data_IF_354220203376
#
_entry.id   IF_354220203376
#
_cell.length_a   1.000
_cell.length_b   1.000
_cell.length_c   1.000
_cell.angle_alpha   90.00
_cell.angle_beta   90.00
_cell.angle_gamma   90.00
#
_symmetry.space_group_name_H-M   'P 1'
#
loop_
_entity.id
_entity.type
_entity.pdbx_description
1 polymer ?
#
# COMPACT_ATOMS: atom_id res chain seq x y z
N UNK A 1 -8.87 -10.92 0.61
CA UNK A 1 -8.32 -10.77 -0.67
C UNK A 1 -7.32 -9.66 -0.14
N UNK A 2 -6.02 -10.05 -0.55
CA UNK A 2 -5.02 -8.97 -0.29
C UNK A 2 -4.45 -8.83 -1.77
N UNK A 3 -3.47 -7.44 -1.77
CA UNK A 3 -2.76 -7.01 -2.53
C UNK A 3 -0.97 -6.70 -2.09
N UNK A 4 -0.37 -7.15 -3.06
CA UNK A 4 1.25 -6.69 -2.44
C UNK A 4 1.77 -5.35 -3.13
N UNK A 5 1.24 -3.90 -2.28
CA UNK A 5 1.95 -3.01 -3.11
C UNK A 5 3.47 -2.45 -2.71
N UNK A 6 3.92 -1.56 -3.85
CA UNK A 6 5.00 -1.11 -3.57
C UNK A 6 5.20 0.84 -3.53
N UNK A 7 5.54 1.26 -2.20
CA UNK A 7 5.25 2.61 -2.16
C UNK A 7 6.52 2.92 -0.94
N UNK A 8 7.26 3.95 -0.82
CA UNK A 8 8.57 4.56 -0.45
C UNK A 8 9.92 3.34 -0.84
N UNK A 9 9.72 2.86 -1.74
CA UNK A 9 10.99 2.16 -2.28
C UNK A 9 10.72 0.73 -1.78
N UNK A 10 9.65 0.06 -0.60
CA UNK A 10 9.26 -0.80 0.18
C UNK A 10 8.28 -1.94 -0.45
N UNK A 11 7.72 -2.73 -0.41
CA UNK A 11 6.81 -3.76 -0.51
C UNK A 11 5.36 -3.98 0.74
N UNK A 12 4.71 -3.86 0.83
CA UNK A 12 3.72 -3.67 1.57
C UNK A 12 2.69 -4.71 1.49
N UNK A 13 2.41 -5.50 1.97
CA UNK A 13 1.27 -6.54 2.26
C UNK A 13 -0.19 -5.77 2.88
N UNK A 14 -0.97 -5.59 1.86
CA UNK A 14 -2.33 -5.04 2.41
C UNK A 14 -3.16 -5.58 2.22
N UNK A 15 -4.53 -5.54 3.28
CA UNK A 15 -5.64 -6.33 3.10
C UNK A 15 -7.24 -5.41 3.40
N UNK A 16 -7.71 -4.73 2.68
CA UNK A 16 -9.14 -4.53 3.38
C UNK A 16 -9.48 -3.98 4.54
N UNK A 17 -9.19 -2.59 5.32
CA UNK A 17 -9.42 -2.57 6.54
C UNK A 17 -8.11 -2.26 7.81
N UNK A 18 -6.68 -2.77 7.17
CA UNK A 18 -5.62 -2.99 7.18
C UNK A 18 -4.91 -1.20 7.63
N UNK A 19 -4.38 -1.45 8.51
CA UNK A 19 -3.28 -0.01 8.80
C UNK A 19 -1.92 -0.45 8.76
N UNK A 20 -1.23 0.09 7.57
CA UNK A 20 -0.24 -0.04 7.68
C UNK A 20 0.56 1.22 8.06
N UNK A 21 1.81 1.28 8.18
CA UNK A 21 3.04 2.81 8.43
C UNK A 21 3.64 2.29 7.26
N UNK A 22 3.85 3.56 6.14
CA UNK A 22 4.53 3.42 4.94
C UNK A 22 5.80 4.56 5.50
N UNK A 23 5.99 5.01 4.39
CA UNK A 23 7.11 6.51 4.29
C UNK A 23 6.59 7.30 4.09
N UNK A 24 7.26 8.14 4.60
CA UNK A 24 6.64 9.69 4.29
C UNK A 24 5.63 9.85 3.19
N UNK A 25 4.75 10.01 2.97
CA UNK A 25 3.75 10.65 1.86
C UNK A 25 3.40 12.27 1.73
N UNK A 26 3.80 13.11 0.47
CA UNK A 26 3.37 14.65 0.63
C UNK A 26 1.49 14.08 0.22
N UNK A 27 1.23 13.92 1.14
CA UNK A 27 -0.72 13.84 1.00
C UNK A 27 -0.79 13.86 2.83
N UNK A 28 -1.68 14.94 2.70
CA UNK A 28 -2.36 15.55 3.83
C UNK A 28 -3.23 14.28 4.52
N UNK A 29 -3.15 14.48 6.24
CA UNK A 29 -4.08 13.40 7.00
C UNK A 29 -5.25 13.99 6.63
N UNK A 30 -6.25 12.65 6.23
CA UNK A 30 -7.83 12.48 5.75
C UNK A 30 -8.06 12.25 4.71
N UNK A 31 -7.03 12.88 3.85
CA UNK A 31 -6.70 12.64 1.95
C UNK A 31 -6.73 10.69 1.60
N UNK A 32 -7.33 10.27 0.64
CA UNK A 32 -7.25 9.39 0.03
C UNK A 32 -5.79 9.83 -0.69
N UNK A 33 -5.04 8.28 -1.28
CA UNK A 33 -4.11 7.95 -1.68
C UNK A 33 -4.48 7.14 -3.14
N UNK A 34 -4.10 6.76 -4.18
CA UNK A 34 -3.95 5.63 -5.34
C UNK A 34 -2.99 5.37 -5.79
N UNK A 35 -2.37 4.25 -4.97
CA UNK A 35 -0.97 3.07 -5.48
C UNK A 35 -1.17 2.37 -6.59
N UNK A 36 -0.52 3.32 -7.73
CA UNK A 36 -0.54 2.38 -8.99
C UNK A 36 0.42 1.09 -9.37
N UNK A 37 1.33 1.27 -8.23
CA UNK A 37 2.47 0.65 -8.24
C UNK A 37 1.80 -1.09 -7.46
N UNK A 38 0.91 -2.16 -7.89
CA UNK A 38 0.62 -3.21 -7.49
C UNK A 38 1.35 -4.39 -7.98
N UNK A 39 2.00 -4.94 -7.39
CA UNK A 39 2.99 -6.16 -7.45
C UNK A 39 2.10 -7.60 -7.83
N UNK A 40 1.17 -7.95 -6.74
CA UNK A 40 0.44 -9.32 -6.87
C UNK A 40 -1.04 -8.76 -6.46
N UNK A 41 -2.12 -9.75 -6.45
CA UNK A 41 -3.25 -9.36 -6.00
C UNK A 41 -3.66 -10.87 -5.53
N UNK A 42 -3.63 -11.04 -4.46
CA UNK A 42 -4.48 -12.83 -4.00
C UNK A 42 -5.46 -13.17 -2.99
N UNK A 43 -6.47 -13.35 -3.59
CA UNK A 43 -7.46 -13.77 -2.45
C UNK A 43 -8.82 -15.10 -3.56
N UNK A 44 -8.56 -15.99 -2.53
CA UNK A 44 -9.75 -17.23 -2.74
C UNK A 44 -9.63 -17.83 -4.11
N UNK A 45 -8.53 -18.31 -4.17
CA UNK A 45 -8.10 -19.21 -5.08
C UNK A 45 -7.18 -19.05 -6.17
N UNK A 46 -7.34 -17.79 -6.53
CA UNK A 46 -6.63 -17.10 -7.71
C UNK A 46 -5.37 -15.95 -7.30
N UNK A 47 -4.55 -16.49 -7.41
CA UNK A 47 -3.32 -15.88 -7.47
C UNK A 47 -2.49 -14.76 -8.20
N UNK A 48 -2.81 -13.56 -8.93
CA UNK A 48 -2.14 -12.57 -9.97
C UNK A 48 -1.12 -11.94 -9.01
N UNK A 49 0.27 -12.37 -10.15
CA UNK A 49 1.15 -12.02 -9.76
C UNK A 49 1.29 -11.16 -11.28
N UNK A 50 1.85 -9.86 -10.91
CA UNK A 50 2.27 -8.60 -12.42
C UNK A 50 3.55 -8.86 -12.17
N UNK A 51 3.90 -9.16 -13.96
CA UNK A 51 5.50 -8.88 -14.51
C UNK A 51 5.35 -7.38 -14.94
N UNK A 52 5.86 -6.40 -15.02
CA UNK A 52 6.29 -5.66 -13.88
C UNK A 52 5.07 -5.51 -12.27
N UNK A 53 3.87 -5.16 -13.15
CA UNK A 53 2.71 -4.59 -11.83
C UNK A 53 1.34 -5.39 -13.03
N UNK A 54 0.39 -5.53 -11.96
CA UNK A 54 -0.73 -5.73 -12.28
C UNK A 54 -1.90 -4.72 -12.44
N UNK A 55 -1.88 -5.02 -14.38
CA UNK A 55 -2.31 -3.93 -14.80
C UNK A 55 -4.25 -3.77 -14.44
N UNK A 56 -4.66 -2.96 -14.04
CA UNK A 56 -6.10 -2.68 -13.75
C UNK A 56 -5.89 -2.47 -12.47
N UNK A 57 -5.36 -3.38 -11.43
CA UNK A 57 -5.44 -3.46 -10.22
C UNK A 57 -5.19 -1.75 -9.97
N UNK A 58 -5.93 -1.46 -8.54
CA UNK A 58 -6.04 -0.15 -8.24
C UNK A 58 -6.34 -0.62 -6.53
N UNK A 59 -5.48 0.00 -5.99
CA UNK A 59 -5.49 0.40 -4.22
C UNK A 59 -5.46 1.70 -4.09
N UNK A 60 -6.65 1.93 -3.05
CA UNK A 60 -7.12 3.26 -2.41
C UNK A 60 -6.96 3.19 -0.68
N UNK A 61 -6.00 3.96 -0.64
CA UNK A 61 -5.23 3.86 0.92
C UNK A 61 -5.86 5.21 1.50
N UNK A 62 -6.26 5.54 2.75
CA UNK A 62 -6.56 6.53 3.38
C UNK A 62 -5.66 6.97 4.14
N UNK A 63 -5.14 8.47 4.07
CA UNK A 63 -4.03 8.55 4.91
C UNK A 63 -4.86 8.98 6.83
N UNK A 64 -4.03 8.24 7.28
CA UNK A 64 -5.02 7.99 8.74
C UNK A 64 -3.97 9.57 9.95
N UNK A 65 -2.80 9.56 9.82
CA UNK A 65 -1.86 10.32 10.27
C UNK A 65 -0.38 10.26 10.08
N UNK A 66 0.07 11.35 10.36
CA UNK A 66 1.59 11.52 9.90
C UNK A 66 2.38 11.75 10.85
N UNK A 67 3.29 11.01 11.61
CA UNK A 67 4.17 10.54 12.54
C UNK A 67 5.70 10.22 12.25
N UNK A 68 6.36 10.48 13.47
CA UNK A 68 7.75 10.29 13.48
C UNK A 68 8.14 9.17 14.26
N UNK A 69 8.71 8.40 13.91
CA UNK A 69 9.18 7.69 14.88
C UNK A 69 9.89 7.26 16.09
N UNK A 70 9.55 6.67 16.84
CA UNK A 70 10.41 6.76 18.24
C UNK A 70 11.95 7.61 17.77
N UNK A 71 12.58 8.27 18.34
CA UNK A 71 13.89 8.94 18.29
C UNK A 71 15.01 7.55 18.96
N UNK A 72 15.53 7.20 18.15
CA UNK A 72 16.99 6.63 18.42
C UNK A 72 18.14 7.40 19.15
N UNK A 73 18.42 6.69 20.35
CA UNK A 73 19.39 7.64 21.04
C UNK A 73 20.81 6.75 20.58
#
# INVERSE_FOLDING_TARGET
MYAIIETGGKQYRVQEGEIIHVEKVDVEPGQSFEVDKILAVGGDGDFKIGTPVVQGAKVTLKVLSQDKAKKII
#
